data_IF_767703322594
#
_entry.id   IF_767703322594
#
_cell.length_a   1.000
_cell.length_b   1.000
_cell.length_c   1.000
_cell.angle_alpha   90.00
_cell.angle_beta   90.00
_cell.angle_gamma   90.00
#
_symmetry.space_group_name_H-M   'P 1'
#
loop_
_entity.id
_entity.type
_entity.pdbx_description
1 polymer ?
#
# COMPACT_ATOMS: atom_id res chain seq x y z
N UNK A 1 -4.10 15.99 -2.81
CA UNK A 1 -2.39 15.69 -2.52
C UNK A 1 -2.12 15.42 -1.68
N UNK A 2 -2.30 15.78 -0.41
CA UNK A 2 -1.43 15.59 0.55
C UNK A 2 -1.91 14.69 1.44
N UNK A 3 -3.42 13.89 0.85
CA UNK A 3 -3.86 12.53 1.74
C UNK A 3 -3.27 11.71 0.63
N UNK A 4 -2.94 11.34 -0.63
CA UNK A 4 -2.20 10.78 -1.79
C UNK A 4 -1.08 10.65 -0.99
N UNK A 5 -0.17 11.78 -0.75
CA UNK A 5 1.08 11.70 -0.62
C UNK A 5 1.81 11.03 0.89
N UNK A 6 0.39 11.40 1.98
CA UNK A 6 0.88 10.69 3.32
C UNK A 6 0.53 9.31 2.93
N UNK A 7 -0.26 8.48 2.55
CA UNK A 7 -1.05 7.06 1.65
C UNK A 7 0.09 6.63 1.22
N UNK A 8 0.64 6.70 -0.07
CA UNK A 8 2.01 6.04 -0.54
C UNK A 8 3.22 6.57 0.36
N UNK A 9 3.27 7.43 1.27
CA UNK A 9 4.55 7.46 2.22
C UNK A 9 4.56 6.17 3.63
N UNK A 10 3.02 6.10 3.85
CA UNK A 10 2.63 5.20 4.72
C UNK A 10 3.12 3.63 4.27
N UNK A 11 2.70 3.56 3.06
CA UNK A 11 2.75 2.49 2.20
C UNK A 11 4.20 1.60 1.94
N UNK A 12 5.19 3.45 1.65
CA UNK A 12 6.52 2.86 1.25
C UNK A 12 7.07 2.52 2.72
N UNK A 13 6.91 3.50 3.91
CA UNK A 13 6.87 3.24 4.98
C UNK A 13 6.89 1.32 6.17
N UNK A 14 6.20 1.22 5.16
CA UNK A 14 5.32 0.09 6.20
C UNK A 14 5.82 -1.37 5.16
N UNK A 15 6.03 -1.43 3.34
CA UNK A 15 7.58 -2.01 2.91
C UNK A 15 8.33 -2.13 3.78
N UNK A 16 9.09 -0.68 3.55
CA UNK A 16 10.58 -0.69 4.57
C UNK A 16 10.57 -1.65 5.31
N UNK A 17 9.83 -1.29 6.87
CA UNK A 17 9.12 -2.01 7.96
C UNK A 17 9.35 -3.50 7.60
N UNK A 18 8.64 -4.06 6.47
CA UNK A 18 8.60 -5.37 6.47
C UNK A 18 9.58 -5.99 5.59
N UNK A 19 10.30 -4.95 5.08
CA UNK A 19 11.35 -5.76 4.48
C UNK A 19 13.01 -5.59 6.00
N UNK A 20 12.91 -5.01 6.57
CA UNK A 20 13.40 -4.98 7.56
C UNK A 20 13.20 -6.28 8.64
N UNK A 21 11.84 -6.00 8.67
CA UNK A 21 11.60 -7.24 9.75
C UNK A 21 12.00 -8.74 9.31
N UNK A 22 12.14 -9.26 7.76
CA UNK A 22 12.64 -10.22 7.14
C UNK A 22 14.03 -9.90 7.07
N UNK A 23 14.56 -8.72 7.21
CA UNK A 23 16.14 -9.35 7.27
C UNK A 23 16.66 -9.50 8.90
N UNK A 24 15.75 -9.19 9.63
CA UNK A 24 15.87 -9.46 11.23
C UNK A 24 16.07 -10.84 11.44
N UNK A 25 14.55 -11.31 11.19
CA UNK A 25 14.21 -13.15 10.77
C UNK A 25 15.20 -13.78 10.08
N UNK A 26 15.49 -13.04 9.31
CA UNK A 26 16.94 -13.97 8.39
C UNK A 26 17.88 -14.13 9.16
N UNK A 27 18.43 -13.29 9.48
CA UNK A 27 19.62 -12.58 10.44
C UNK A 27 19.77 -13.30 11.93
N UNK A 28 18.20 -13.57 12.49
CA UNK A 28 17.80 -14.06 13.39
C UNK A 28 18.51 -15.99 12.91
N UNK A 29 17.94 -16.31 11.85
CA UNK A 29 17.72 -17.81 11.47
C UNK A 29 19.28 -18.40 11.35
N UNK A 30 20.02 -17.14 10.65
CA UNK A 30 21.42 -17.75 10.00
C UNK A 30 22.00 -17.37 11.76
N UNK A 31 22.03 -17.25 13.23
CA UNK A 31 22.54 -16.75 13.95
C UNK A 31 21.94 -18.15 15.27
N UNK A 32 21.09 -18.16 14.56
CA UNK A 32 19.94 -19.23 15.58
C UNK A 32 19.82 -20.96 15.23
N UNK A 33 21.24 -21.26 14.39
CA UNK A 33 21.34 -22.69 14.14
C UNK A 33 21.28 -23.42 14.91
N UNK A 34 20.51 -23.38 15.95
CA UNK A 34 20.78 -24.05 17.27
C UNK A 34 19.73 -24.07 17.90
N UNK A 35 18.31 -23.06 17.74
CA UNK A 35 17.17 -22.98 18.75
C UNK A 35 16.07 -23.33 18.41
N UNK A 36 15.74 -24.41 16.93
CA UNK A 36 14.78 -24.00 16.64
C UNK A 36 14.52 -25.76 16.14
N UNK A 37 15.32 -26.31 16.22
CA UNK A 37 15.11 -27.87 16.03
C UNK A 37 14.70 -28.48 17.87
N UNK A 38 13.33 -28.71 17.37
CA UNK A 38 12.60 -29.50 18.10
C UNK A 38 13.16 -30.99 18.52
N UNK A 39 13.74 -31.31 19.83
CA UNK A 39 14.74 -32.27 19.71
C UNK A 39 13.82 -33.81 19.85
N UNK A 40 14.17 -34.07 18.44
CA UNK A 40 13.08 -34.97 18.07
C UNK A 40 13.36 -36.32 18.13
N UNK A 41 13.68 -36.66 19.32
CA UNK A 41 14.29 -38.00 19.67
C UNK A 41 13.09 -39.61 19.28
N UNK A 42 13.78 -40.23 18.19
CA UNK A 42 12.59 -41.46 18.11
C UNK A 42 13.29 -42.60 18.98
N UNK A 43 12.46 -43.43 19.75
CA UNK A 43 12.74 -44.19 20.22
C UNK A 43 12.50 -45.80 19.81
N UNK A 44 12.95 -46.57 19.03
CA UNK A 44 12.96 -47.58 18.40
C UNK A 44 13.79 -48.97 18.94
N UNK A 45 12.80 -50.03 19.83
CA UNK A 45 13.21 -51.13 20.65
C UNK A 45 14.27 -50.81 21.91
N UNK A 46 13.92 -49.29 22.53
CA UNK A 46 14.69 -48.87 23.64
C UNK A 46 16.15 -48.15 23.00
N UNK A 47 16.52 -48.18 22.24
CA UNK A 47 17.82 -47.35 21.39
C UNK A 47 17.07 -46.15 20.97
N UNK A 48 17.43 -44.70 21.66
CA UNK A 48 17.03 -43.31 21.35
C UNK A 48 18.26 -43.09 20.06
N UNK A 49 17.15 -43.09 19.32
CA UNK A 49 18.13 -42.49 17.95
C UNK A 49 17.74 -40.90 18.03
N UNK A 50 18.84 -40.28 18.07
CA UNK A 50 19.12 -38.69 18.14
C UNK A 50 19.37 -38.22 16.76
N UNK A 51 17.82 -37.77 16.24
CA UNK A 51 17.63 -37.29 14.53
C UNK A 51 18.89 -35.98 14.07
N UNK A 52 18.97 -35.06 15.30
CA UNK A 52 20.22 -34.06 14.83
C UNK A 52 21.21 -34.18 14.22
N UNK A 53 21.54 -35.30 14.47
CA UNK A 53 23.06 -35.75 13.91
C UNK A 53 22.39 -36.44 12.02
N UNK A 54 21.35 -36.81 11.66
CA UNK A 54 21.03 -36.97 10.26
C UNK A 54 21.45 -35.74 9.24
N UNK A 55 22.43 -36.06 9.16
CA UNK A 55 22.91 -34.60 7.89
C UNK A 55 22.73 -35.01 6.70
N UNK A 56 21.66 -34.32 6.31
CA UNK A 56 20.71 -34.46 5.00
C UNK A 56 20.74 -33.15 4.30
N UNK A 57 20.19 -32.91 3.47
CA UNK A 57 20.71 -31.60 2.64
C UNK A 57 19.30 -30.42 3.79
N UNK A 58 19.41 -30.36 4.75
CA UNK A 58 18.32 -29.60 5.65
C UNK A 58 19.01 -28.18 5.58
N UNK A 59 20.12 -27.52 5.06
CA UNK A 59 20.09 -26.18 4.79
C UNK A 59 19.64 -26.10 3.39
N UNK A 60 19.64 -26.67 2.40
CA UNK A 60 18.91 -26.70 1.03
C UNK A 60 17.68 -26.74 1.46
N UNK A 61 16.74 -27.65 2.16
CA UNK A 61 15.58 -27.16 2.58
C UNK A 61 14.95 -25.70 3.41
N UNK A 62 16.03 -25.11 4.23
CA UNK A 62 15.98 -24.30 5.27
C UNK A 62 16.06 -23.12 4.05
N UNK A 63 17.11 -22.75 2.89
CA UNK A 63 17.72 -22.08 2.08
C UNK A 63 16.10 -22.17 0.83
N UNK A 64 15.50 -23.27 0.72
CA UNK A 64 14.18 -23.05 0.05
C UNK A 64 13.17 -22.38 0.74
N UNK A 65 13.10 -22.53 1.41
CA UNK A 65 11.48 -22.38 2.46
C UNK A 65 12.27 -20.65 3.25
N UNK A 66 13.30 -20.12 3.42
CA UNK A 66 13.46 -18.53 3.78
C UNK A 66 13.20 -17.98 2.54
N UNK A 67 13.81 -18.52 1.56
CA UNK A 67 13.46 -17.82 0.20
C UNK A 67 11.72 -17.90 -0.50
N UNK A 68 11.57 -18.73 -0.45
CA UNK A 68 9.75 -18.97 -0.72
C UNK A 68 9.04 -18.29 0.42
N UNK A 69 9.26 -17.80 1.65
CA UNK A 69 9.18 -16.94 3.10
C UNK A 69 9.52 -15.68 2.61
N UNK A 70 10.81 -14.89 2.49
CA UNK A 70 11.08 -14.08 1.82
C UNK A 70 10.40 -13.50 0.01
N UNK A 71 10.01 -14.33 -0.52
CA UNK A 71 9.16 -14.15 -1.76
C UNK A 71 7.91 -13.88 -1.52
N UNK A 72 7.03 -14.60 -0.75
CA UNK A 72 5.86 -14.72 -0.59
C UNK A 72 5.98 -12.88 0.23
N UNK A 73 6.28 -12.75 1.78
CA UNK A 73 6.39 -11.70 2.03
C UNK A 73 6.87 -10.02 1.78
N UNK A 74 8.27 -10.42 0.81
CA UNK A 74 8.33 -9.11 0.00
C UNK A 74 7.92 -8.74 -1.26
N UNK A 75 6.90 -9.31 -2.01
CA UNK A 75 7.19 -9.29 -3.36
C UNK A 75 5.33 -9.57 -3.05
N UNK A 76 5.00 -10.83 -2.93
CA UNK A 76 3.77 -11.39 -3.01
C UNK A 76 2.48 -10.83 -2.03
N UNK A 77 2.85 -10.66 -0.93
CA UNK A 77 2.06 -9.96 -0.06
C UNK A 77 1.58 -8.07 -0.73
N UNK A 78 2.38 -7.40 -0.66
CA UNK A 78 2.26 -6.25 -1.17
C UNK A 78 1.63 -5.53 -2.54
N UNK A 79 1.99 -6.95 -3.67
CA UNK A 79 1.04 -6.66 -4.30
C UNK A 79 -0.44 -7.31 -4.15
N UNK A 80 -0.73 -8.04 -3.46
CA UNK A 80 -1.80 -8.76 -2.93
C UNK A 80 -2.30 -7.56 -2.51
N UNK A 81 -1.86 -6.93 -1.26
CA UNK A 81 -2.63 -5.49 -0.77
C UNK A 81 -3.03 -4.52 -1.52
N UNK A 82 -2.07 -4.13 -2.78
CA UNK A 82 -2.30 -3.29 -3.39
C UNK A 82 -3.16 -3.60 -4.20
N UNK A 83 -3.20 -4.64 -4.71
CA UNK A 83 -4.61 -5.06 -5.64
C UNK A 83 -6.01 -5.43 -4.62
N UNK A 84 -5.85 -6.05 -3.74
CA UNK A 84 -6.63 -6.34 -2.68
C UNK A 84 -7.44 -5.27 -2.05
N UNK A 85 -6.76 -4.37 -1.90
CA UNK A 85 -7.25 -2.96 -0.89
C UNK A 85 -7.12 -1.62 -2.21
N UNK A 86 -6.27 -1.64 -2.53
CA UNK A 86 -6.13 -0.49 -3.49
C UNK A 86 -7.05 -0.46 -4.64
N UNK A 87 -7.19 -1.31 -5.71
CA UNK A 87 -8.58 -1.30 -6.30
C UNK A 87 -9.91 -1.34 -5.63
N UNK A 88 -10.33 -1.60 -5.02
CA UNK A 88 -11.79 -1.23 -4.57
C UNK A 88 -11.41 0.15 -4.23
N UNK A 89 -10.49 0.91 -3.65
CA UNK A 89 -10.21 2.07 -3.18
C UNK A 89 -10.13 2.82 -3.95
N UNK A 90 -9.45 2.38 -5.63
CA UNK A 90 -9.25 3.23 -6.54
C UNK A 90 -11.03 3.47 -7.81
N UNK A 91 -11.43 2.38 -7.54
CA UNK A 91 -12.87 2.63 -7.59
C UNK A 91 -13.62 3.46 -7.18
N UNK A 92 -13.50 3.09 -6.08
CA UNK A 92 -14.80 4.12 -4.85
C UNK A 92 -13.73 5.73 -5.06
N UNK A 93 -12.37 5.76 -5.40
CA UNK A 93 -12.37 7.37 -5.77
C UNK A 93 -12.86 7.30 -6.98
N UNK A 94 -12.77 6.78 -8.01
CA UNK A 94 -13.43 7.52 -9.04
C UNK A 94 -14.51 7.44 -9.47
N UNK A 95 -15.54 6.73 -8.39
CA UNK A 95 -16.67 6.85 -8.71
C UNK A 95 -17.21 8.02 -7.95
N UNK A 96 -17.08 8.49 -6.82
CA UNK A 96 -17.03 9.39 -5.89
C UNK A 96 -16.24 11.17 -7.00
N UNK A 97 -14.98 10.80 -7.67
CA UNK A 97 -14.62 12.14 -8.09
C UNK A 97 -15.63 11.96 -9.37
N UNK A 98 -15.71 10.93 -10.60
CA UNK A 98 -17.31 11.04 -11.30
C UNK A 98 -18.41 12.38 -10.94
N UNK A 99 -18.66 11.52 -9.80
CA UNK A 99 -20.24 11.97 -8.71
C UNK A 99 -20.15 13.98 -8.73
N UNK A 100 -18.57 14.46 -8.27
CA UNK A 100 -18.55 15.66 -7.73
C UNK A 100 -18.46 16.25 -9.18
N UNK A 101 -17.88 15.57 -10.24
CA UNK A 101 -17.89 15.89 -11.57
C UNK A 101 -18.90 16.26 -12.14
N UNK A 102 -19.65 15.39 -11.92
CA UNK A 102 -21.12 15.81 -12.19
C UNK A 102 -22.17 16.99 -12.06
N UNK A 103 -22.17 15.93 -10.64
CA UNK A 103 -22.89 17.84 -9.71
C UNK A 103 -22.62 18.65 -10.32
N UNK A 104 -21.00 18.87 -10.45
CA UNK A 104 -20.53 20.55 -10.66
C UNK A 104 -20.97 20.75 -12.01
N UNK A 105 -20.86 20.01 -12.94
CA UNK A 105 -21.21 19.93 -14.35
C UNK A 105 -22.75 20.84 -14.71
N UNK A 106 -23.56 19.89 -13.68
CA UNK A 106 -24.79 20.40 -13.72
C UNK A 106 -25.21 21.65 -13.34
N UNK A 107 -24.68 21.59 -12.25
CA UNK A 107 -25.29 22.94 -11.62
C UNK A 107 -23.81 24.37 -12.10
N UNK A 108 -23.35 24.19 -12.98
CA UNK A 108 -22.46 24.94 -14.06
C UNK A 108 -23.42 24.90 -15.24
N UNK A 109 -24.22 24.19 -15.67
CA UNK A 109 -25.17 24.27 -16.41
C UNK A 109 -26.39 24.98 -16.23
N UNK A 110 -26.84 24.84 -15.05
CA UNK A 110 -28.51 25.07 -14.59
C UNK A 110 -27.78 26.21 -14.11
N UNK A 111 -26.83 26.77 -13.33
CA UNK A 111 -26.44 28.24 -12.51
C UNK A 111 -25.79 29.08 -13.74
N UNK A 112 -25.40 28.74 -14.46
CA UNK A 112 -25.19 29.36 -15.81
C UNK A 112 -26.13 30.79 -16.19
N UNK A 113 -27.00 30.59 -16.70
CA UNK A 113 -27.79 31.86 -16.87
C UNK A 113 -27.99 32.60 -15.41
N UNK A 114 -28.01 32.41 -14.12
CA UNK A 114 -27.75 33.55 -13.38
C UNK A 114 -26.44 33.86 -12.75
N UNK A 115 -25.64 33.48 -13.21
CA UNK A 115 -24.29 33.78 -13.17
C UNK A 115 -23.92 34.69 -14.42
N UNK A 116 -23.99 34.37 -15.53
CA UNK A 116 -24.46 35.58 -16.59
C UNK A 116 -25.31 36.66 -16.13
N UNK A 117 -26.10 36.66 -15.50
CA UNK A 117 -27.40 37.36 -15.08
C UNK A 117 -26.55 37.97 -14.38
N UNK A 118 -25.91 37.83 -13.20
CA UNK A 118 -25.44 38.30 -12.21
C UNK A 118 -24.12 39.29 -12.69
N UNK A 119 -23.74 38.90 -13.23
CA UNK A 119 -22.36 39.51 -14.43
C UNK A 119 -22.62 40.72 -15.31
N UNK A 120 -23.87 40.01 -15.83
CA UNK A 120 -24.24 41.52 -16.92
C UNK A 120 -25.05 43.00 -15.67
N UNK A 121 -25.82 42.70 -14.85
CA UNK A 121 -26.44 43.24 -13.84
C UNK A 121 -25.07 44.13 -12.96
N UNK A 122 -24.17 43.45 -12.43
CA UNK A 122 -23.10 44.29 -11.91
C UNK A 122 -22.04 44.87 -12.99
N UNK A 123 -22.28 44.47 -14.43
CA UNK A 123 -21.61 45.16 -15.34
C UNK A 123 -22.22 46.55 -15.62
N UNK A 124 -23.34 46.35 -15.42
CA UNK A 124 -24.55 47.62 -15.24
C UNK A 124 -24.43 48.80 -14.37
N UNK A 125 -24.25 48.29 -13.27
CA UNK A 125 -24.02 48.85 -11.70
C UNK A 125 -22.60 49.63 -11.55
N UNK A 126 -21.68 49.02 -12.61
CA UNK A 126 -20.58 49.54 -12.38
C UNK A 126 -20.21 50.73 -12.98
N UNK A 127 -19.29 51.25 -12.04
CA UNK A 127 -19.23 53.15 -12.05
C UNK A 127 -18.58 53.04 -13.29
N UNK A 128 -18.92 54.01 -14.54
CA UNK A 128 -18.07 54.34 -15.95
C UNK A 128 -17.05 54.64 -15.05
N UNK A 129 -16.15 54.76 -14.45
CA UNK A 129 -15.17 55.22 -14.30
C UNK A 129 -13.99 56.36 -15.12
N UNK A 130 -14.74 56.74 -15.99
CA UNK A 130 -14.23 57.75 -16.93
C UNK A 130 -13.00 58.34 -17.07
N UNK A 131 -12.24 57.66 -17.94
CA UNK A 131 -11.03 57.50 -17.98
C UNK A 131 -10.76 59.20 -18.61
N UNK A 132 -9.93 59.95 -17.76
CA UNK A 132 -9.90 61.26 -17.76
C UNK A 132 -8.76 60.67 -18.81
N UNK A 133 -8.82 61.55 -20.09
CA UNK A 133 -7.48 61.58 -21.23
C UNK A 133 -7.22 62.99 -20.27
N UNK A 134 -5.68 63.11 -20.89
CA UNK A 134 -5.08 64.08 -20.78
C UNK A 134 -4.19 63.89 -22.22
#
# INVERSE_FOLDING_TARGET
MRAFLKFTFLFCAGLAALGLSALVIAALMHHGHGAWHPDLSLNVNGDDIDLDGVNGPGWLVGLIVTGVVGLVLGVVLPIVLLLGIGLPLLIVGITLGALVLAVCGVGAVLGSPFVLFALFVLWLIRPRRARKLN
#
